data_IF_539626022939
#
_entry.id   IF_539626022939
#
_cell.length_a   1.000
_cell.length_b   1.000
_cell.length_c   1.000
_cell.angle_alpha   90.00
_cell.angle_beta   90.00
_cell.angle_gamma   90.00
#
_symmetry.space_group_name_H-M   'P 1'
#
loop_
_entity.id
_entity.type
_entity.pdbx_description
1 polymer ?
#
# COMPACT_ATOMS: atom_id res chain seq x y z
N UNK A 1 -42.34 10.42 13.92
CA UNK A 1 -41.98 11.34 12.59
C UNK A 1 -40.68 11.87 13.27
N UNK A 2 -39.24 11.62 12.93
CA UNK A 2 -38.24 12.18 12.69
C UNK A 2 -37.86 12.42 11.17
N UNK A 3 -38.62 13.87 11.42
CA UNK A 3 -37.96 14.80 9.79
C UNK A 3 -36.18 14.86 9.71
N UNK A 4 -35.99 14.39 8.49
CA UNK A 4 -34.44 14.60 8.03
C UNK A 4 -34.51 16.52 7.76
N UNK A 5 -33.33 16.62 8.55
CA UNK A 5 -32.45 18.05 8.85
C UNK A 5 -32.50 18.60 7.65
N UNK A 6 -32.96 19.75 7.15
CA UNK A 6 -33.20 20.72 6.00
C UNK A 6 -31.76 20.72 5.57
N UNK A 7 -31.51 20.51 4.35
CA UNK A 7 -29.91 20.54 2.73
C UNK A 7 -30.02 22.79 3.08
N UNK A 8 -29.55 22.75 4.03
CA UNK A 8 -28.98 23.91 4.44
C UNK A 8 -27.86 24.89 5.55
N UNK A 9 -26.48 24.29 5.55
CA UNK A 9 -25.78 24.71 6.56
C UNK A 9 -25.86 26.19 6.39
N UNK A 10 -25.84 27.26 7.18
CA UNK A 10 -25.53 28.50 7.07
C UNK A 10 -24.16 28.67 6.90
N UNK A 11 -23.50 29.58 5.78
CA UNK A 11 -22.58 29.85 5.71
C UNK A 11 -21.68 30.89 7.17
N UNK A 12 -20.56 29.98 7.89
CA UNK A 12 -20.74 30.29 9.29
C UNK A 12 -20.80 29.69 10.57
N UNK A 13 -21.35 28.53 10.45
CA UNK A 13 -21.41 27.53 12.01
C UNK A 13 -20.54 26.07 11.59
N UNK A 14 -19.04 26.66 11.75
CA UNK A 14 -18.66 25.43 11.74
C UNK A 14 -18.80 24.42 12.71
N UNK A 15 -19.81 22.65 12.07
CA UNK A 15 -19.63 21.88 12.77
C UNK A 15 -18.27 21.68 13.81
N UNK A 16 -18.61 21.58 15.00
CA UNK A 16 -16.66 21.25 15.68
C UNK A 16 -16.08 19.90 14.83
N UNK A 17 -16.98 19.09 14.77
CA UNK A 17 -16.63 17.34 14.10
C UNK A 17 -16.38 17.96 12.24
N UNK A 18 -16.47 19.27 12.15
CA UNK A 18 -16.46 18.89 10.20
C UNK A 18 -14.83 19.94 10.79
N UNK A 19 -15.00 20.67 11.59
CA UNK A 19 -13.37 21.75 11.62
C UNK A 19 -12.47 20.37 12.30
N UNK A 20 -12.62 19.36 13.18
CA UNK A 20 -11.48 18.60 13.49
C UNK A 20 -11.34 17.37 11.97
N UNK A 21 -12.02 17.52 11.28
CA UNK A 21 -12.36 16.31 10.19
C UNK A 21 -11.23 17.04 9.01
N UNK A 22 -11.25 18.66 9.02
CA UNK A 22 -10.18 19.43 8.30
C UNK A 22 -8.86 20.25 8.63
N UNK A 23 -8.74 19.41 10.10
CA UNK A 23 -7.58 20.01 11.20
C UNK A 23 -6.45 19.28 10.24
N UNK A 24 -5.74 20.32 9.65
CA UNK A 24 -3.80 19.59 8.92
C UNK A 24 -3.17 19.02 10.27
N UNK A 25 -3.39 19.56 11.49
CA UNK A 25 -2.50 19.02 12.64
C UNK A 25 -3.53 17.49 12.82
N UNK A 26 -4.74 17.15 12.58
CA UNK A 26 -5.52 16.14 12.97
C UNK A 26 -5.95 15.97 14.66
N UNK A 27 -6.29 17.65 15.31
CA UNK A 27 -5.91 17.90 16.74
C UNK A 27 -4.60 17.98 17.57
N UNK A 28 -3.86 17.49 17.18
CA UNK A 28 -2.39 17.65 17.96
C UNK A 28 -2.24 18.89 18.00
N UNK A 29 -1.51 19.36 18.31
CA UNK A 29 -0.95 21.00 18.96
C UNK A 29 0.96 20.71 18.57
N UNK A 30 1.05 21.83 17.97
CA UNK A 30 2.56 21.69 16.93
C UNK A 30 3.71 21.28 17.39
N UNK A 31 3.96 21.35 19.09
CA UNK A 31 4.68 21.32 19.64
C UNK A 31 3.89 20.12 20.66
N UNK A 32 3.30 19.44 20.68
CA UNK A 32 3.26 18.19 21.17
C UNK A 32 4.15 17.14 20.63
N UNK A 33 4.85 16.30 21.76
CA UNK A 33 5.93 15.10 21.34
C UNK A 33 5.03 14.04 20.58
N UNK A 34 5.26 13.91 19.24
CA UNK A 34 4.83 12.63 18.99
C UNK A 34 5.05 11.20 18.93
N UNK A 35 6.77 11.24 18.95
CA UNK A 35 7.81 10.61 18.91
C UNK A 35 8.82 10.83 19.21
N UNK A 36 9.49 9.87 20.70
CA UNK A 36 10.53 10.40 21.33
C UNK A 36 10.50 12.23 21.15
N UNK A 37 12.12 12.94 20.43
CA UNK A 37 12.40 14.17 20.34
C UNK A 37 11.58 14.80 19.02
N UNK A 38 10.49 13.96 18.17
CA UNK A 38 10.07 14.32 17.31
C UNK A 38 8.48 15.13 17.90
N UNK A 39 8.28 16.36 17.53
CA UNK A 39 7.00 17.15 17.40
C UNK A 39 6.40 16.77 16.58
N UNK A 40 4.92 16.80 16.87
CA UNK A 40 3.35 17.00 16.05
C UNK A 40 3.94 17.69 14.75
N UNK A 41 4.87 18.91 14.84
CA UNK A 41 4.72 19.83 13.72
C UNK A 41 5.96 19.74 12.67
N UNK A 42 7.13 18.71 13.21
CA UNK A 42 7.73 18.79 12.75
C UNK A 42 7.96 17.15 11.80
N UNK A 43 6.65 16.34 12.33
CA UNK A 43 6.13 15.36 11.33
C UNK A 43 4.98 15.90 10.33
N UNK A 44 4.49 17.03 10.66
CA UNK A 44 3.46 17.37 9.47
C UNK A 44 4.49 17.81 8.49
N UNK A 45 5.57 18.57 9.05
CA UNK A 45 6.41 19.29 7.58
C UNK A 45 7.17 18.55 6.90
N UNK A 46 7.54 17.09 7.27
CA UNK A 46 8.30 16.25 6.96
C UNK A 46 7.09 15.62 5.99
N UNK A 47 5.89 14.96 6.11
CA UNK A 47 4.53 14.35 5.80
C UNK A 47 4.27 15.19 4.25
N UNK A 48 4.29 16.54 4.29
CA UNK A 48 3.59 17.07 3.23
C UNK A 48 2.01 17.00 3.55
N UNK A 49 1.86 16.11 2.17
CA UNK A 49 0.82 15.90 1.96
C UNK A 49 -0.05 15.09 2.64
N UNK A 50 -1.34 14.68 2.97
CA UNK A 50 -2.59 13.76 3.83
C UNK A 50 -1.77 13.79 5.00
N UNK A 51 -1.16 15.47 5.80
CA UNK A 51 -0.70 15.10 7.01
C UNK A 51 -1.76 14.36 8.09
N UNK A 52 -3.08 14.84 8.12
CA UNK A 52 -3.65 14.57 9.02
C UNK A 52 -4.37 12.95 9.23
N UNK A 53 -4.15 12.22 8.42
CA UNK A 53 -3.88 10.90 8.02
C UNK A 53 -2.59 10.23 8.95
N UNK A 54 -1.41 10.83 8.26
CA UNK A 54 -0.92 10.17 8.63
C UNK A 54 0.15 10.25 10.56
N UNK A 55 -0.18 11.77 10.65
CA UNK A 55 -0.30 11.92 11.97
C UNK A 55 -1.07 10.98 12.93
N UNK A 56 -2.42 10.69 12.98
CA UNK A 56 -3.22 9.77 13.38
C UNK A 56 -2.85 8.44 13.49
N UNK A 57 -2.12 8.02 12.24
CA UNK A 57 -1.02 6.36 11.79
C UNK A 57 0.05 6.58 12.96
N UNK A 58 0.27 7.35 13.00
CA UNK A 58 1.66 7.41 13.83
C UNK A 58 1.61 7.37 15.39
N UNK A 59 0.65 8.15 15.66
CA UNK A 59 0.15 8.38 16.96
C UNK A 59 -0.46 6.81 17.71
N UNK A 60 -1.09 6.08 16.48
CA UNK A 60 -1.86 4.93 16.43
C UNK A 60 -0.79 3.52 16.52
N UNK A 61 0.91 4.33 15.74
CA UNK A 61 1.70 3.11 15.76
C UNK A 61 2.02 3.39 17.11
N UNK A 62 2.76 4.38 17.44
CA UNK A 62 3.25 4.60 18.61
C UNK A 62 2.73 4.23 19.82
N UNK A 63 1.50 4.22 20.18
CA UNK A 63 0.30 3.69 21.32
C UNK A 63 0.14 2.73 21.41
N UNK A 64 0.31 1.57 20.32
CA UNK A 64 -0.46 0.35 20.23
C UNK A 64 0.60 -0.66 19.52
N UNK A 65 2.35 -0.20 18.71
CA UNK A 65 2.70 -0.63 18.13
C UNK A 65 2.42 -1.75 16.68
N UNK A 66 0.71 -1.46 16.49
CA UNK A 66 0.46 -2.05 15.23
C UNK A 66 0.55 -1.29 14.55
N UNK A 67 0.54 -1.53 12.97
CA UNK A 67 0.00 -0.86 11.77
C UNK A 67 -1.58 -0.93 11.35
N UNK A 68 -2.36 -0.08 10.83
CA UNK A 68 -3.40 -0.41 10.40
C UNK A 68 -2.84 -0.49 8.76
N UNK A 69 -4.40 -1.34 8.17
CA UNK A 69 -4.12 -1.67 6.80
C UNK A 69 -4.22 -0.32 5.75
N UNK A 70 -3.55 -0.57 4.58
CA UNK A 70 -3.11 0.52 3.77
C UNK A 70 -3.45 0.42 2.08
N UNK A 71 -5.05 0.78 2.13
CA UNK A 71 -5.96 0.24 0.85
C UNK A 71 -4.74 0.79 -0.19
N UNK A 72 -4.41 1.90 -0.05
CA UNK A 72 -3.47 2.60 -1.36
C UNK A 72 -2.51 2.21 -1.95
N UNK A 73 -1.81 1.99 -0.10
CA UNK A 73 -0.61 0.42 -0.80
C UNK A 73 -0.70 -1.04 -1.35
N UNK A 74 -2.01 -1.05 -1.13
CA UNK A 74 -2.29 -2.41 -1.42
C UNK A 74 -2.71 -2.19 -3.16
N UNK A 75 -2.77 -1.33 -3.43
CA UNK A 75 -3.70 -1.57 -4.79
C UNK A 75 -2.25 -0.72 -5.58
N UNK A 76 -1.74 0.20 -5.37
CA UNK A 76 -0.85 1.06 -5.80
C UNK A 76 0.94 -0.02 -5.51
N UNK A 77 0.97 -1.03 -4.64
CA UNK A 77 1.90 -1.59 -4.80
C UNK A 77 2.95 -0.63 -4.38
N UNK A 78 4.67 -1.49 -5.06
CA UNK A 78 5.09 -0.32 -5.27
C UNK A 78 5.64 0.92 -5.77
N UNK A 79 4.34 1.01 -6.45
CA UNK A 79 4.42 3.07 -6.63
C UNK A 79 3.89 3.91 -5.24
N UNK A 80 3.53 3.58 -4.57
CA UNK A 80 2.93 3.60 -3.62
C UNK A 80 4.22 4.22 -2.31
N UNK A 81 5.51 3.11 -2.69
CA UNK A 81 6.34 3.65 -1.83
C UNK A 81 7.52 4.40 -2.54
N UNK A 82 7.93 4.23 -3.75
CA UNK A 82 7.89 5.37 -4.77
C UNK A 82 7.58 7.04 -4.43
N UNK A 83 6.25 6.87 -4.64
CA UNK A 83 5.69 8.09 -4.24
C UNK A 83 5.72 8.94 -2.75
N UNK A 84 5.96 8.02 -1.50
CA UNK A 84 6.72 8.25 -0.90
C UNK A 84 8.19 8.42 -0.26
N UNK A 85 9.03 8.55 -1.83
CA UNK A 85 10.64 8.74 -1.52
C UNK A 85 11.30 7.50 -0.53
N UNK A 86 10.43 6.56 -0.53
CA UNK A 86 11.27 4.96 -0.13
C UNK A 86 11.43 4.21 -1.60
N UNK A 87 12.45 4.62 -2.39
CA UNK A 87 12.76 4.06 -3.50
C UNK A 87 13.55 2.65 -3.41
N UNK A 88 14.59 2.13 -2.56
CA UNK A 88 14.98 0.99 -2.55
C UNK A 88 13.35 0.04 -2.37
N UNK A 89 12.59 0.01 -1.05
CA UNK A 89 11.26 -0.71 -0.91
C UNK A 89 10.70 -0.78 -2.22
N UNK A 90 10.05 0.66 -3.12
CA UNK A 90 9.24 1.05 -4.16
C UNK A 90 9.89 -0.08 -5.09
N UNK A 91 11.02 0.15 -5.82
CA UNK A 91 11.61 -0.82 -6.70
C UNK A 91 11.36 -2.00 -6.40
N UNK A 92 11.57 -2.73 -5.36
CA UNK A 92 11.48 -4.33 -5.33
C UNK A 92 10.18 -4.70 -5.40
N UNK A 93 8.92 -3.89 -4.57
CA UNK A 93 7.75 -4.08 -4.83
C UNK A 93 7.22 -4.15 -6.28
N UNK A 94 7.54 -3.19 -6.78
CA UNK A 94 7.19 -2.87 -8.10
C UNK A 94 7.95 -3.80 -8.84
N UNK A 95 8.81 -4.70 -8.85
CA UNK A 95 9.45 -5.44 -9.90
C UNK A 95 8.91 -6.65 -9.56
N UNK A 96 8.59 -6.86 -8.32
CA UNK A 96 7.88 -8.25 -7.97
C UNK A 96 6.81 -8.47 -8.09
N UNK A 97 5.89 -7.14 -8.31
CA UNK A 97 4.38 -7.06 -8.78
C UNK A 97 4.75 -6.94 -10.31
N UNK A 98 4.73 -6.41 -11.20
CA UNK A 98 4.79 -5.62 -12.33
C UNK A 98 5.25 -7.28 -13.11
N UNK A 99 6.88 -7.72 -12.55
CA UNK A 99 7.60 -8.35 -12.78
C UNK A 99 6.62 -9.65 -13.29
N UNK A 100 6.02 -10.00 -12.01
CA UNK A 100 5.48 -11.37 -11.88
C UNK A 100 3.52 -11.51 -13.22
N UNK A 101 3.31 -10.43 -13.03
CA UNK A 101 2.61 -9.98 -13.98
C UNK A 101 2.72 -10.02 -15.56
N UNK A 102 3.74 -9.27 -15.87
CA UNK A 102 4.26 -9.37 -17.20
C UNK A 102 4.67 -10.95 -17.46
N UNK A 103 5.61 -11.47 -16.39
CA UNK A 103 5.88 -12.96 -16.59
C UNK A 103 4.53 -14.12 -17.16
N UNK A 104 3.71 -13.89 -16.13
CA UNK A 104 2.05 -14.49 -16.23
C UNK A 104 1.59 -14.43 -17.70
N UNK A 105 1.41 -13.10 -17.80
CA UNK A 105 1.06 -12.67 -19.33
C UNK A 105 1.83 -13.38 -20.49
N UNK A 106 3.56 -13.86 -20.09
CA UNK A 106 4.05 -13.72 -21.41
C UNK A 106 4.06 -15.30 -21.19
N UNK A 107 3.76 -16.11 -20.52
CA UNK A 107 3.87 -17.60 -20.47
C UNK A 107 3.03 -17.76 -21.20
N UNK A 108 1.59 -17.32 -21.17
CA UNK A 108 0.23 -17.61 -21.53
C UNK A 108 0.54 -17.38 -22.93
N UNK A 109 1.44 -16.34 -23.87
CA UNK A 109 1.57 -16.44 -25.25
C UNK A 109 2.04 -17.70 -26.07
N UNK A 110 2.85 -18.48 -25.14
CA UNK A 110 3.78 -19.78 -25.45
C UNK A 110 2.96 -20.15 -25.92
N UNK A 111 3.01 -20.95 -27.27
CA UNK A 111 2.48 -22.35 -27.83
C UNK A 111 2.40 -23.62 -27.06
N UNK A 112 3.31 -23.11 -26.42
CA UNK A 112 3.00 -24.94 -25.43
C UNK A 112 2.27 -24.44 -24.26
N UNK A 113 1.81 -23.53 -23.71
CA UNK A 113 0.69 -23.01 -22.60
C UNK A 113 -0.34 -23.41 -23.72
N UNK A 114 -0.90 -23.03 -24.54
CA UNK A 114 -1.73 -22.77 -25.47
C UNK A 114 -2.16 -23.75 -26.28
N UNK A 115 -1.08 -24.58 -26.44
CA UNK A 115 -1.52 -26.06 -26.71
C UNK A 115 -2.25 -26.79 -25.54
N UNK A 116 -1.59 -26.94 -24.45
CA UNK A 116 -2.47 -27.69 -22.87
C UNK A 116 -3.61 -27.01 -22.87
N UNK A 117 -3.80 -25.80 -22.46
CA UNK A 117 -4.78 -24.76 -22.82
C UNK A 117 -5.83 -25.05 -23.55
N UNK A 118 -6.18 -25.83 -24.68
CA UNK A 118 -6.49 -26.11 -25.59
C UNK A 118 -7.39 -27.57 -25.63
N UNK A 119 -6.30 -28.20 -25.16
CA UNK A 119 -6.28 -29.74 -25.29
C UNK A 119 -7.05 -29.94 -23.80
N UNK A 120 -6.96 -29.04 -22.91
CA UNK A 120 -7.90 -29.15 -21.35
C UNK A 120 -9.35 -29.45 -21.70
N UNK A 121 -9.39 -27.63 -22.70
CA UNK A 121 -10.40 -27.50 -23.21
C UNK A 121 -11.33 -27.99 -23.76
N UNK A 122 -10.68 -29.14 -24.70
CA UNK A 122 -11.08 -30.14 -25.67
C UNK A 122 -12.07 -31.30 -24.83
N UNK A 123 -10.89 -31.64 -23.55
CA UNK A 123 -11.33 -32.87 -22.87
C UNK A 123 -12.55 -32.84 -21.88
N UNK A 124 -12.92 -31.52 -21.44
CA UNK A 124 -13.98 -31.15 -20.90
C UNK A 124 -15.08 -30.72 -22.00
N UNK A 125 -14.86 -30.26 -23.40
CA UNK A 125 -16.01 -30.45 -23.87
C UNK A 125 -16.52 -31.70 -24.69
N UNK A 126 -15.60 -32.90 -24.61
CA UNK A 126 -15.77 -34.20 -24.89
C UNK A 126 -16.45 -35.16 -23.69
N UNK A 127 -16.57 -34.78 -22.60
CA UNK A 127 -17.30 -35.22 -21.08
C UNK A 127 -16.27 -36.00 -20.61
N UNK A 128 -14.86 -35.52 -20.28
CA UNK A 128 -13.93 -36.29 -20.19
C UNK A 128 -13.78 -35.78 -18.46
N UNK A 129 -13.60 -36.18 -17.43
CA UNK A 129 -13.19 -35.61 -16.53
C UNK A 129 -11.17 -35.38 -16.02
N UNK A 130 -12.04 -33.99 -16.09
CA UNK A 130 -10.48 -33.22 -15.86
C UNK A 130 -10.56 -32.72 -14.90
N UNK A 131 -9.91 -32.88 -13.71
CA UNK A 131 -9.76 -32.66 -12.63
C UNK A 131 -7.74 -32.13 -11.75
N UNK A 132 -8.31 -31.48 -11.27
CA UNK A 132 -6.42 -31.29 -10.25
C UNK A 132 -6.19 -32.75 -9.93
N UNK A 133 -6.94 -33.59 -9.14
CA UNK A 133 -6.20 -34.83 -8.44
C UNK A 133 -6.20 -35.88 -9.74
N UNK A 134 -6.26 -35.50 -10.59
CA UNK A 134 -5.42 -36.26 -12.13
C UNK A 134 -4.15 -35.49 -12.69
N UNK A 135 -4.32 -34.23 -12.03
CA UNK A 135 -2.85 -33.52 -13.34
C UNK A 135 -3.54 -32.57 -14.48
N UNK A 136 -5.29 -32.90 -14.22
CA UNK A 136 -5.50 -32.63 -15.89
C UNK A 136 -5.01 -33.21 -16.84
N UNK A 137 -4.90 -34.48 -16.81
CA UNK A 137 -4.33 -35.38 -17.45
C UNK A 137 -3.19 -35.42 -18.18
N UNK A 138 -2.10 -34.37 -17.59
CA UNK A 138 -1.24 -34.00 -18.04
C UNK A 138 0.30 -34.56 -17.45
N UNK A 139 1.24 -34.39 -18.37
CA UNK A 139 2.47 -34.65 -17.75
C UNK A 139 2.93 -33.95 -16.59
N UNK A 140 4.07 -34.31 -16.17
CA UNK A 140 4.32 -33.38 -14.43
C UNK A 140 5.12 -32.02 -14.77
N UNK A 141 5.57 -31.90 -16.14
CA UNK A 141 6.06 -31.02 -16.70
C UNK A 141 5.03 -29.92 -17.58
N UNK A 142 4.03 -30.34 -18.09
CA UNK A 142 2.99 -29.48 -19.00
C UNK A 142 2.31 -29.16 -17.27
N UNK A 143 1.53 -29.67 -16.44
CA UNK A 143 1.23 -29.52 -15.33
C UNK A 143 2.08 -28.12 -14.53
N UNK A 144 3.26 -28.19 -14.48
CA UNK A 144 3.69 -27.08 -13.68
C UNK A 144 4.00 -26.11 -14.45
N UNK A 145 4.42 -26.13 -16.35
CA UNK A 145 3.60 -24.84 -16.95
C UNK A 145 2.62 -24.30 -17.33
N UNK A 146 1.77 -25.07 -17.17
CA UNK A 146 -0.04 -24.89 -16.94
C UNK A 146 -0.32 -23.79 -15.73
N UNK A 147 0.11 -23.97 -14.95
CA UNK A 147 0.02 -23.72 -13.39
C UNK A 147 1.06 -22.20 -13.42
N UNK A 148 1.90 -22.47 -14.10
CA UNK A 148 2.69 -21.09 -14.11
C UNK A 148 2.32 -19.99 -14.33
N UNK A 149 1.57 -19.32 -14.90
CA UNK A 149 0.51 -18.08 -14.82
C UNK A 149 -0.11 -18.03 -13.27
N UNK A 150 -0.43 -19.08 -13.04
CA UNK A 150 -1.70 -18.93 -11.70
C UNK A 150 -0.59 -18.54 -10.32
N UNK A 151 0.65 -19.11 -10.13
CA UNK A 151 1.64 -19.21 -9.34
C UNK A 151 2.05 -17.55 -9.52
N UNK A 152 2.49 -17.27 -10.55
CA UNK A 152 3.04 -15.60 -10.53
C UNK A 152 1.50 -14.75 -10.24
N UNK A 153 0.40 -14.85 -10.44
CA UNK A 153 -0.73 -14.13 -10.11
C UNK A 153 -0.72 -13.86 -8.49
N UNK A 154 -0.54 -15.21 -7.93
CA UNK A 154 -0.74 -15.15 -6.34
C UNK A 154 0.38 -14.67 -5.88
N UNK A 155 1.49 -15.07 -6.46
CA UNK A 155 3.15 -13.87 -5.94
C UNK A 155 2.66 -12.75 -5.90
N UNK A 156 2.18 -12.03 -7.19
CA UNK A 156 1.79 -10.61 -6.86
C UNK A 156 0.70 -10.23 -6.21
N UNK A 157 -0.49 -11.14 -5.57
CA UNK A 157 -1.54 -10.72 -5.14
C UNK A 157 -0.64 -10.66 -3.31
N UNK A 158 0.21 -11.99 -3.16
CA UNK A 158 0.90 -11.87 -1.96
C UNK A 158 1.38 -10.44 -1.63
N UNK A 159 2.43 -9.75 -2.41
CA UNK A 159 3.12 -8.95 -2.81
C UNK A 159 2.25 -7.69 -2.69
N UNK A 160 1.28 -7.90 -3.35
CA UNK A 160 0.03 -6.25 -2.89
C UNK A 160 -0.62 -6.14 -1.50
N UNK A 161 -0.71 -7.51 -1.19
CA UNK A 161 -1.22 -7.73 0.57
C UNK A 161 -0.07 -6.98 1.31
N UNK A 162 1.22 -7.96 1.28
CA UNK A 162 2.41 -7.45 1.81
C UNK A 162 2.36 -5.71 1.91
N UNK A 163 2.17 -5.02 0.97
CA UNK A 163 2.62 -3.65 0.79
C UNK A 163 1.53 -2.71 1.65
N UNK A 164 0.05 -3.39 1.54
CA UNK A 164 -0.99 -3.16 1.88
C UNK A 164 -0.65 -2.97 3.87
N UNK A 165 -0.07 -4.26 4.43
CA UNK A 165 -0.04 -4.57 5.87
C UNK A 165 1.01 -3.55 6.18
N UNK A 166 2.26 -3.61 5.57
CA UNK A 166 3.18 -2.70 5.86
C UNK A 166 3.92 -1.43 6.01
N UNK A 167 2.91 -1.09 4.58
CA UNK A 167 3.27 0.33 4.46
C UNK A 167 3.36 1.23 5.40
N UNK A 168 2.20 1.75 6.01
CA UNK A 168 2.22 2.89 7.11
C UNK A 168 3.33 2.61 8.02
N UNK A 169 3.58 1.01 8.67
CA UNK A 169 4.60 0.82 9.42
C UNK A 169 5.99 1.58 8.71
N UNK A 170 6.68 0.69 7.76
CA UNK A 170 7.28 1.36 7.14
C UNK A 170 7.79 3.34 6.34
N UNK A 171 6.46 3.88 6.31
CA UNK A 171 6.68 5.23 6.13
C UNK A 171 7.19 5.64 7.30
N UNK A 172 6.03 5.37 8.61
CA UNK A 172 6.46 5.66 9.68
C UNK A 172 8.08 5.46 10.17
N UNK A 173 8.59 4.66 10.20
CA UNK A 173 9.72 3.91 10.62
C UNK A 173 10.87 5.33 9.83
N UNK A 174 10.39 5.40 8.17
CA UNK A 174 10.88 5.89 7.61
C UNK A 174 11.32 7.31 7.78
N UNK A 175 10.68 7.74 7.61
CA UNK A 175 10.16 9.21 8.49
C UNK A 175 10.64 9.31 9.39
N UNK A 176 10.46 8.46 10.47
CA UNK A 176 11.53 9.04 11.67
C UNK A 176 12.62 9.25 12.17
N UNK A 177 13.44 7.81 10.93
CA UNK A 177 14.75 7.67 10.68
C UNK A 177 14.94 9.74 10.07
N UNK A 178 14.52 9.58 9.04
CA UNK A 178 15.24 11.00 7.71
C UNK A 178 14.90 12.07 8.93
N UNK A 179 13.79 12.47 9.87
CA UNK A 179 13.83 13.60 10.82
C UNK A 179 14.90 13.60 11.87
N UNK A 180 15.05 11.93 12.44
CA UNK A 180 16.51 12.33 13.46
C UNK A 180 17.85 12.84 12.75
N UNK A 181 17.38 12.23 11.23
CA UNK A 181 18.78 12.21 10.92
C UNK A 181 19.37 14.20 10.45
N UNK A 182 18.04 14.78 9.91
CA UNK A 182 18.09 16.12 9.89
C UNK A 182 18.20 16.86 11.18
N UNK A 183 17.46 16.50 11.85
CA UNK A 183 18.02 16.90 13.42
C UNK A 183 18.91 17.09 13.61
N UNK A 184 20.00 15.87 13.54
CA UNK A 184 21.41 15.53 13.39
C UNK A 184 22.50 16.34 13.08
N UNK A 185 21.96 17.20 11.82
CA UNK A 185 22.84 17.75 10.52
C UNK A 185 22.27 18.92 10.14
N UNK A 186 21.51 19.60 10.83
CA UNK A 186 21.05 20.60 10.61
C UNK A 186 20.81 21.45 11.59
N UNK A 187 21.73 23.03 11.75
CA UNK A 187 21.06 23.75 12.49
C UNK A 187 19.67 24.30 12.76
N UNK A 188 19.33 24.83 13.91
CA UNK A 188 18.00 25.01 14.70
C UNK A 188 17.17 26.07 13.70
N UNK A 189 18.31 26.80 12.96
CA UNK A 189 16.93 28.09 12.42
C UNK A 189 16.93 27.49 10.96
N UNK A 190 17.82 26.30 10.06
CA UNK A 190 17.20 25.99 8.99
C UNK A 190 16.45 24.78 9.37
N UNK A 191 16.38 24.31 9.95
CA UNK A 191 15.00 22.81 10.10
C UNK A 191 13.88 22.82 9.41
N UNK A 192 13.39 24.02 9.85
CA UNK A 192 12.16 24.01 8.83
C UNK A 192 12.21 23.90 7.79
N UNK A 193 12.94 24.26 6.79
CA UNK A 193 12.63 24.90 5.53
C UNK A 193 13.19 23.44 4.97
N UNK A 194 14.11 22.20 6.01
CA UNK A 194 14.99 21.61 5.37
C UNK A 194 13.85 20.09 5.94
N UNK A 195 12.84 20.27 6.18
CA UNK A 195 11.87 19.07 6.37
C UNK A 195 10.66 19.33 5.40
N UNK A 196 10.71 20.71 4.62
CA UNK A 196 9.80 20.90 4.05
C UNK A 196 10.24 20.13 2.28
N UNK A 197 11.33 19.81 2.46
CA UNK A 197 12.15 19.34 1.09
C UNK A 197 12.61 18.01 0.54
#
# INVERSE_FOLDING_TARGET
>A
NQGMPPFGIPFGQTNPQMAAAFDPMAGMKSDEPLIDDITAGEAAKFIGKNTPYHLRVFSFIKRFKKSRFNFAAFILSGIYFLYRKMYALGILFSVLTFGSTIASGYIKTLPAWQNIYNNILQAQGSGQVVSLSNNFGLSAEDFWLFLSPLIANIISMAVMLICGLTANKCFFNHSVKKIKKIKSTTDKEHLTEVLET
#
